data_IF_789659858798
#
_entry.id   IF_789659858798
#
_cell.length_a   1.000
_cell.length_b   1.000
_cell.length_c   1.000
_cell.angle_alpha   90.00
_cell.angle_beta   90.00
_cell.angle_gamma   90.00
#
_symmetry.space_group_name_H-M   'P 1'
#
loop_
_entity.id
_entity.type
_entity.pdbx_description
1 polymer ?
#
# COMPACT_ATOMS: atom_id res chain seq x y z
N UNK A 1 13.37 11.81 0.84
CA UNK A 1 14.39 10.53 0.18
C UNK A 1 13.54 9.33 0.75
N UNK A 2 12.75 8.88 0.02
CA UNK A 2 11.87 7.49 -0.09
C UNK A 2 12.81 6.46 0.36
N UNK A 3 11.73 6.24 1.66
CA UNK A 3 11.88 4.95 2.14
C UNK A 3 11.48 3.92 1.42
N UNK A 4 12.60 2.94 0.17
CA UNK A 4 12.60 2.15 -0.11
C UNK A 4 13.58 0.62 0.87
N UNK A 5 11.78 0.30 1.81
CA UNK A 5 11.98 -1.01 2.13
C UNK A 5 11.58 -1.80 0.98
N UNK A 6 12.28 -2.09 -0.18
CA UNK A 6 11.78 -2.78 -0.86
C UNK A 6 12.97 -4.46 -0.43
N UNK A 7 12.18 -5.42 -0.08
CA UNK A 7 12.38 -6.81 0.25
C UNK A 7 12.57 -7.18 -1.19
N UNK A 8 13.85 -7.83 -1.77
CA UNK A 8 14.59 -8.19 -2.72
C UNK A 8 13.33 -9.60 -3.04
N UNK A 9 12.79 -10.47 -2.10
CA UNK A 9 12.08 -11.34 -2.57
C UNK A 9 10.10 -10.86 -2.64
N UNK A 10 10.09 -9.25 -2.34
CA UNK A 10 8.84 -8.75 -2.62
C UNK A 10 8.21 -9.03 -3.65
N UNK A 11 7.47 -9.49 -4.30
CA UNK A 11 6.70 -9.85 -5.71
C UNK A 11 5.63 -9.07 -5.88
N UNK A 12 4.79 -8.23 -5.16
CA UNK A 12 3.92 -7.22 -5.49
C UNK A 12 4.14 -6.05 -5.92
N UNK A 13 3.41 -6.13 -6.76
CA UNK A 13 4.20 -4.56 -7.75
C UNK A 13 3.28 -3.35 -6.75
N UNK A 14 3.85 -3.15 -5.86
CA UNK A 14 3.69 -1.72 -5.13
C UNK A 14 3.84 -0.17 -5.98
N UNK A 15 2.78 0.71 -6.29
CA UNK A 15 2.32 1.92 -6.50
C UNK A 15 2.33 2.77 -5.75
N UNK A 16 2.34 4.13 -5.83
CA UNK A 16 1.96 4.99 -5.21
C UNK A 16 0.60 5.40 -5.40
N UNK A 17 -0.31 5.68 -4.76
CA UNK A 17 -1.82 6.27 -4.92
C UNK A 17 -2.14 7.22 -5.74
N UNK A 18 -0.69 8.00 -6.03
CA UNK A 18 -1.61 9.17 -7.30
C UNK A 18 -1.26 8.52 -8.46
N UNK A 19 -0.62 7.31 -8.43
CA UNK A 19 0.12 6.31 -10.00
C UNK A 19 -1.37 5.46 -10.06
N UNK A 20 -2.03 5.18 -8.57
CA UNK A 20 -3.31 4.73 -8.82
C UNK A 20 -4.19 5.09 -9.16
N UNK A 21 -4.45 6.26 -8.37
CA UNK A 21 -5.69 7.20 -8.79
C UNK A 21 -5.99 7.70 -10.29
N UNK A 22 -4.39 7.69 -11.08
CA UNK A 22 -4.43 7.79 -12.75
C UNK A 22 -4.54 6.50 -13.66
N UNK A 23 -3.93 5.57 -13.13
CA UNK A 23 -4.49 4.15 -13.42
C UNK A 23 -5.86 3.84 -13.82
N UNK A 24 -6.14 3.86 -12.43
CA UNK A 24 -7.73 3.67 -12.00
C UNK A 24 -8.85 4.04 -13.18
N UNK A 25 -8.35 5.34 -13.85
CA UNK A 25 -9.41 6.56 -14.76
C UNK A 25 -9.27 5.78 -16.03
N UNK A 26 -8.07 5.03 -16.45
CA UNK A 26 -8.12 4.14 -17.95
C UNK A 26 -8.53 2.71 -17.77
N UNK A 27 -7.64 2.04 -16.72
CA UNK A 27 -8.36 0.83 -16.33
C UNK A 27 -8.81 0.39 -14.83
N UNK A 28 -10.16 0.57 -14.87
CA UNK A 28 -10.82 0.34 -13.30
C UNK A 28 -10.05 -0.72 -12.88
N UNK A 29 -9.39 -1.04 -11.77
CA UNK A 29 -9.23 -1.93 -11.04
C UNK A 29 -9.13 -1.21 -9.14
N UNK A 30 -9.57 -2.82 -8.22
CA UNK A 30 -9.58 -1.60 -6.89
C UNK A 30 -8.03 -1.53 -6.59
N UNK A 31 -8.53 -0.19 -5.92
CA UNK A 31 -7.22 0.15 -4.98
C UNK A 31 -6.93 -0.74 -3.73
N UNK A 32 -6.33 -1.65 -3.42
CA UNK A 32 -5.47 -2.05 -2.00
C UNK A 32 -4.45 -1.30 -1.22
N UNK A 33 -5.01 -0.90 -0.36
CA UNK A 33 -4.17 -0.23 0.28
C UNK A 33 -3.49 -0.69 1.94
N UNK A 34 -2.47 -1.45 1.55
CA UNK A 34 -2.05 -1.71 3.03
C UNK A 34 -1.44 -0.93 3.88
N UNK A 35 -1.48 -0.58 5.14
CA UNK A 35 -0.90 0.14 6.07
C UNK A 35 0.27 -0.36 6.66
N UNK A 36 1.28 -0.15 6.75
CA UNK A 36 2.40 -0.59 7.18
C UNK A 36 3.36 0.59 8.39
N UNK A 37 4.13 -0.37 9.32
CA UNK A 37 5.04 0.49 9.95
C UNK A 37 6.17 -0.37 10.51
N UNK A 38 6.92 0.11 10.76
CA UNK A 38 8.50 -0.19 11.47
C UNK A 38 8.23 -1.22 12.84
N UNK A 39 7.46 -0.29 13.60
CA UNK A 39 6.85 -1.40 14.79
C UNK A 39 5.93 -2.41 14.13
N UNK A 40 5.20 -2.38 13.14
CA UNK A 40 4.23 -3.54 13.33
C UNK A 40 4.98 -5.36 12.71
N UNK A 41 5.22 -6.00 13.93
CA UNK A 41 5.22 -7.32 13.20
C UNK A 41 4.28 -8.13 12.92
N UNK A 42 3.31 -8.03 12.62
CA UNK A 42 2.43 -8.62 12.00
C UNK A 42 2.10 -8.39 10.52
N UNK A 43 2.92 -7.03 10.51
CA UNK A 43 3.32 -6.42 8.75
C UNK A 43 4.10 -7.05 8.43
N UNK A 44 5.82 -7.26 9.39
CA UNK A 44 6.52 -8.11 8.48
C UNK A 44 6.09 -9.71 8.69
N UNK A 45 5.40 -10.15 9.34
CA UNK A 45 5.23 -11.47 9.09
C UNK A 45 3.80 -11.44 7.65
N UNK A 46 3.12 -10.73 7.36
CA UNK A 46 2.44 -10.90 5.87
C UNK A 46 2.92 -10.54 4.76
N UNK A 47 3.87 -9.77 4.89
CA UNK A 47 5.45 -9.26 3.73
C UNK A 47 6.22 -10.69 3.35
N UNK A 48 6.71 -11.32 4.61
CA UNK A 48 7.43 -12.30 4.31
C UNK A 48 6.48 -14.13 3.89
N UNK A 49 5.38 -13.79 4.39
CA UNK A 49 4.80 -14.95 3.89
C UNK A 49 3.20 -15.11 3.00
N UNK A 50 2.64 -13.90 2.95
CA UNK A 50 1.78 -13.99 1.88
C UNK A 50 2.26 -13.14 0.45
N UNK A 51 2.97 -11.86 0.93
CA UNK A 51 3.31 -11.18 -0.54
C UNK A 51 4.86 -11.67 -1.17
N UNK A 52 5.37 -12.34 -0.61
CA UNK A 52 6.26 -13.56 -1.13
C UNK A 52 5.81 -14.48 -1.44
N UNK A 53 4.51 -15.06 -1.50
CA UNK A 53 4.01 -15.98 -2.29
C UNK A 53 3.71 -15.19 -3.72
N UNK A 54 4.22 -16.45 -4.74
CA UNK A 54 4.06 -16.07 -5.90
C UNK A 54 2.81 -16.14 -6.47
N UNK A 55 1.94 -17.04 -5.54
CA UNK A 55 0.18 -17.16 -6.57
C UNK A 55 -0.48 -15.82 -6.23
N UNK A 56 0.24 -15.72 -4.62
CA UNK A 56 -0.55 -14.45 -4.08
C UNK A 56 -0.34 -13.15 -4.75
N UNK A 57 0.79 -12.95 -5.18
CA UNK A 57 1.69 -12.08 -5.57
C UNK A 57 1.04 -11.50 -6.71
N UNK A 58 0.73 -12.80 -7.83
CA UNK A 58 0.23 -12.97 -9.13
C UNK A 58 -1.25 -12.28 -8.98
N UNK A 59 -1.95 -12.74 -7.91
CA UNK A 59 -3.34 -12.44 -7.97
C UNK A 59 -3.58 -11.11 -8.03
N UNK A 60 -2.77 -10.17 -6.79
CA UNK A 60 -2.42 -9.14 -6.57
C UNK A 60 -2.20 -7.85 -7.39
N UNK A 61 -1.37 -8.81 -8.56
CA UNK A 61 -0.60 -8.11 -9.74
C UNK A 61 -1.69 -7.68 -10.85
N UNK A 62 -2.53 -8.84 -10.82
CA UNK A 62 -3.65 -8.98 -11.69
C UNK A 62 -5.05 -8.31 -11.25
N UNK A 63 -5.36 -8.17 -10.09
CA UNK A 63 -6.89 -7.90 -10.13
C UNK A 63 -6.58 -6.61 -9.23
N UNK A 64 -5.66 -6.10 -8.63
CA UNK A 64 -5.46 -4.81 -7.59
C UNK A 64 -4.19 -3.64 -8.17
N UNK A 65 -4.55 -2.35 -7.78
CA UNK A 65 -3.17 -1.15 -7.41
C UNK A 65 -3.14 -1.50 -6.05
N UNK A 66 -2.31 -1.74 -6.14
CA UNK A 66 -1.46 -2.09 -4.81
C UNK A 66 -0.62 -0.69 -4.23
N UNK A 67 -1.15 -0.42 -3.28
CA UNK A 67 -0.39 0.79 -2.45
C UNK A 67 -0.12 0.39 -1.54
N UNK A 68 1.23 0.81 -0.79
CA UNK A 68 1.38 0.97 0.41
C UNK A 68 2.10 1.89 1.29
N UNK A 69 1.41 2.64 2.47
CA UNK A 69 1.43 3.18 3.22
C UNK A 69 2.23 3.52 4.60
N UNK A 70 3.23 4.34 4.95
CA UNK A 70 3.65 4.03 6.27
C UNK A 70 2.68 4.98 7.35
N UNK A 71 1.95 4.18 8.32
CA UNK A 71 1.29 5.25 8.76
C UNK A 71 1.80 5.87 9.75
N UNK A 72 3.38 6.07 10.28
CA UNK A 72 4.12 7.11 10.94
C UNK A 72 4.37 8.06 9.97
N UNK A 73 4.37 7.95 8.62
CA UNK A 73 4.55 9.05 7.57
C UNK A 73 3.72 10.26 8.10
N UNK A 74 4.72 11.38 8.01
CA UNK A 74 4.40 12.75 7.60
C UNK A 74 3.90 13.47 6.36
N UNK A 75 4.01 12.43 5.61
CA UNK A 75 3.99 13.14 4.43
C UNK A 75 2.19 13.17 3.59
N UNK A 76 1.90 14.13 3.31
CA UNK A 76 0.72 14.43 2.76
C UNK A 76 0.21 13.83 1.48
N UNK A 77 -0.55 12.76 1.11
CA UNK A 77 -1.22 12.00 0.24
C UNK A 77 -2.52 12.57 -0.27
N UNK A 78 -2.91 13.13 -1.52
CA UNK A 78 -3.85 13.06 -2.26
C UNK A 78 -4.21 11.70 -2.42
N UNK A 79 -5.98 12.25 -1.49
CA UNK A 79 -6.52 10.55 -1.66
C UNK A 79 -7.78 11.19 -2.43
N UNK A 80 -8.66 11.26 -3.24
CA UNK A 80 -10.17 11.98 -4.08
C UNK A 80 -10.35 13.31 -3.76
N UNK A 81 -8.91 14.45 -3.98
CA UNK A 81 -9.25 15.90 -3.64
C UNK A 81 -9.10 16.12 -2.72
N UNK A 82 -9.17 15.41 -1.56
CA UNK A 82 -8.82 15.56 -0.09
C UNK A 82 -6.92 15.35 -0.23
N UNK A 83 -6.73 16.19 1.16
CA UNK A 83 -5.76 15.52 1.73
C UNK A 83 -5.53 15.17 2.75
N UNK A 84 -4.87 13.83 3.25
CA UNK A 84 -4.40 13.00 4.11
C UNK A 84 -3.31 12.59 4.98
N UNK A 85 -2.67 12.70 5.67
CA UNK A 85 -1.98 12.03 6.02
C UNK A 85 -1.99 10.17 6.26
N UNK A 86 -0.90 9.18 6.17
CA UNK A 86 -1.35 8.13 6.14
C UNK A 86 -1.90 7.47 7.11
N UNK A 87 -2.15 8.35 8.35
CA UNK A 87 -2.62 7.72 10.49
C UNK A 87 -4.41 8.52 9.67
N UNK A 88 -4.15 9.73 8.96
CA UNK A 88 -5.93 10.31 9.08
C UNK A 88 -6.43 9.02 8.15
N UNK A 89 -5.89 8.75 7.13
CA UNK A 89 -6.58 7.91 6.16
C UNK A 89 -6.83 6.90 7.07
N UNK A 90 -6.02 6.07 7.84
CA UNK A 90 -6.11 4.83 8.47
C UNK A 90 -6.93 5.11 9.51
N UNK A 91 -7.19 6.65 10.15
CA UNK A 91 -8.14 6.32 10.97
C UNK A 91 -9.28 7.01 10.94
N UNK A 92 -9.47 7.31 9.51
CA UNK A 92 -11.37 7.70 8.65
C UNK A 92 -11.47 6.01 8.44
N UNK A 93 -10.70 4.89 8.01
CA UNK A 93 -11.18 3.79 7.89
C UNK A 93 -10.72 2.71 9.03
N UNK A 94 -10.88 3.30 10.30
CA UNK A 94 -10.75 2.33 11.18
C UNK A 94 -9.77 1.26 11.15
N UNK A 95 -8.47 1.61 11.05
CA UNK A 95 -7.06 0.70 11.02
C UNK A 95 -6.56 1.22 12.00
N UNK A 96 -6.66 0.08 12.86
CA UNK A 96 -5.84 0.29 14.28
C UNK A 96 -4.03 0.53 13.92
N UNK A 97 -3.67 1.83 14.85
CA UNK A 97 -2.36 1.97 14.46
C UNK A 97 -1.70 1.10 15.84
#
# INVERSE_FOLDING_TARGET
MLFSFADPNEKVNWISLAEAQEKIKDNPKTIFIDFSAEWCGWCKVMDKNTFSDADVAAYMNKNYYSVRLDYDSKEQLEFFGEKFTARELGTKYKVPG
#
